data_IF_989545273357
#
_entry.id   IF_989545273357
#
_cell.length_a   1.000
_cell.length_b   1.000
_cell.length_c   1.000
_cell.angle_alpha   90.00
_cell.angle_beta   90.00
_cell.angle_gamma   90.00
#
_symmetry.space_group_name_H-M   'P 1'
#
loop_
_entity.id
_entity.type
_entity.pdbx_description
1 polymer ?
#
# COMPACT_ATOMS: atom_id res chain seq x y z
N UNK A 1 64.86 46.49 14.02
CA UNK A 1 64.66 45.78 14.32
C UNK A 1 63.40 45.20 14.25
N UNK A 2 62.49 45.40 15.14
CA UNK A 2 60.95 45.82 15.48
C UNK A 2 60.39 46.50 13.89
N UNK A 3 60.79 47.07 13.22
CA UNK A 3 60.11 47.27 11.55
C UNK A 3 59.65 46.11 11.62
N UNK A 4 60.89 45.14 10.94
CA UNK A 4 60.99 44.01 10.28
C UNK A 4 59.79 42.86 10.63
N UNK A 5 60.00 42.69 11.90
CA UNK A 5 59.27 41.86 12.61
C UNK A 5 57.41 41.92 12.36
N UNK A 6 57.05 43.75 12.33
CA UNK A 6 56.25 43.92 12.08
C UNK A 6 55.61 43.65 10.61
N UNK A 7 56.62 43.99 9.49
CA UNK A 7 56.00 43.77 7.66
C UNK A 7 56.08 41.80 7.89
N UNK A 8 57.00 41.44 8.50
CA UNK A 8 56.77 39.54 8.89
C UNK A 8 55.65 38.89 8.71
N UNK A 9 55.26 39.76 10.46
CA UNK A 9 54.23 39.62 10.63
C UNK A 9 52.92 39.75 9.90
N UNK A 10 52.64 40.62 9.21
CA UNK A 10 51.44 41.09 8.34
C UNK A 10 51.58 40.34 7.07
N UNK A 11 52.67 40.46 6.58
CA UNK A 11 53.06 39.27 5.21
C UNK A 11 52.05 37.86 5.46
N UNK A 12 52.71 37.28 6.65
CA UNK A 12 51.84 36.24 7.20
C UNK A 12 50.38 36.26 7.46
N UNK A 13 50.01 37.18 7.93
CA UNK A 13 48.01 37.12 8.11
C UNK A 13 47.88 37.14 6.73
N UNK A 14 48.64 38.43 5.76
CA UNK A 14 48.12 37.99 4.20
C UNK A 14 48.04 36.61 3.46
N UNK A 15 48.96 36.07 3.42
CA UNK A 15 49.68 34.31 3.13
C UNK A 15 48.55 33.79 3.59
N UNK A 16 48.37 33.80 5.13
CA UNK A 16 47.06 33.04 5.81
C UNK A 16 45.71 33.09 5.19
N UNK A 17 45.62 34.48 5.39
CA UNK A 17 43.83 34.80 5.01
C UNK A 17 43.76 34.75 3.19
N UNK A 18 44.82 34.87 2.25
CA UNK A 18 44.81 34.27 0.95
C UNK A 18 44.06 32.72 0.69
N UNK A 19 44.88 31.97 1.51
CA UNK A 19 44.98 30.80 1.37
C UNK A 19 44.02 30.00 1.96
N UNK A 20 42.97 30.94 3.45
CA UNK A 20 41.97 30.45 3.28
C UNK A 20 40.40 30.68 2.59
N UNK A 21 40.82 32.18 2.04
CA UNK A 21 39.79 32.77 1.00
C UNK A 21 40.35 31.71 0.04
N UNK A 22 40.82 31.37 -0.75
CA UNK A 22 41.13 30.10 -2.09
C UNK A 22 40.89 29.22 -1.66
N UNK A 23 40.93 28.40 -0.12
CA UNK A 23 40.14 27.25 0.64
C UNK A 23 38.98 27.71 0.37
N UNK A 24 37.90 28.43 0.84
CA UNK A 24 36.38 28.62 1.06
C UNK A 24 35.86 28.60 -0.47
N UNK A 25 36.48 29.55 -1.06
CA UNK A 25 36.14 29.34 -2.77
C UNK A 25 36.02 28.08 -3.19
N UNK A 26 37.11 27.64 -3.08
CA UNK A 26 36.89 26.26 -3.72
C UNK A 26 35.86 25.41 -3.65
N UNK A 27 35.65 25.09 -1.60
CA UNK A 27 34.56 24.60 -1.11
C UNK A 27 33.05 24.96 -1.58
N UNK A 28 32.79 26.26 -1.51
CA UNK A 28 31.67 26.90 -2.12
C UNK A 28 31.44 26.65 -3.00
N UNK A 29 33.12 26.60 -4.32
CA UNK A 29 32.10 26.16 -5.45
C UNK A 29 32.09 24.90 -5.72
N UNK A 30 32.95 23.83 -5.52
CA UNK A 30 32.33 22.49 -5.29
C UNK A 30 30.81 22.11 -4.49
N UNK A 31 30.49 22.48 -3.60
CA UNK A 31 29.10 22.29 -3.17
C UNK A 31 28.60 22.98 -3.51
N UNK A 32 28.31 24.45 -4.62
CA UNK A 32 27.25 25.08 -5.76
C UNK A 32 27.29 23.90 -6.94
N UNK A 33 28.57 23.56 -6.98
CA UNK A 33 28.25 22.74 -8.42
C UNK A 33 27.92 21.54 -8.62
N UNK A 34 27.71 20.44 -6.74
CA UNK A 34 26.84 19.76 -7.02
C UNK A 34 25.56 20.26 -6.09
N UNK A 35 25.29 20.99 -5.65
CA UNK A 35 23.59 21.50 -5.52
C UNK A 35 23.30 22.24 -7.05
N UNK A 36 24.18 22.09 -7.97
CA UNK A 36 23.15 22.63 -9.45
C UNK A 36 22.77 21.34 -10.15
N UNK A 37 23.81 20.45 -10.14
CA UNK A 37 23.69 19.21 -10.49
C UNK A 37 22.78 18.73 -9.96
N UNK A 38 22.13 18.32 -8.02
CA UNK A 38 21.22 17.85 -7.63
C UNK A 38 19.53 18.30 -8.07
N UNK A 39 19.95 19.85 -8.27
CA UNK A 39 18.64 20.63 -8.75
C UNK A 39 18.48 20.05 -10.63
N UNK A 40 19.33 19.94 -11.36
CA UNK A 40 19.13 19.67 -12.60
C UNK A 40 18.51 18.62 -12.91
N UNK A 41 18.66 17.19 -11.93
CA UNK A 41 18.87 16.16 -12.09
C UNK A 41 16.74 15.51 -11.15
N UNK A 42 16.77 16.97 -10.00
CA UNK A 42 14.92 16.67 -9.61
C UNK A 42 14.65 17.28 -10.33
N UNK A 43 14.92 18.44 -11.48
CA UNK A 43 13.87 18.96 -12.53
C UNK A 43 13.44 18.15 -13.34
N UNK A 44 14.73 17.19 -13.83
CA UNK A 44 14.08 16.37 -14.82
C UNK A 44 13.20 15.18 -14.78
N UNK A 45 13.52 14.67 -13.42
CA UNK A 45 12.74 13.90 -12.84
C UNK A 45 11.36 14.09 -12.72
N UNK A 46 10.95 15.51 -12.13
CA UNK A 46 9.65 16.06 -11.36
C UNK A 46 8.80 16.33 -13.11
N UNK A 47 9.87 16.71 -14.16
CA UNK A 47 8.78 16.56 -15.73
C UNK A 47 8.51 15.37 -16.27
N UNK A 48 9.43 14.50 -16.12
CA UNK A 48 9.34 13.31 -16.53
C UNK A 48 7.78 12.04 -15.64
N UNK A 49 8.41 12.65 -14.35
CA UNK A 49 6.78 12.04 -13.42
C UNK A 49 5.84 12.67 -13.84
N UNK A 50 5.67 13.83 -13.75
CA UNK A 50 4.67 14.60 -14.19
C UNK A 50 3.93 14.22 -15.79
N UNK A 51 4.65 13.97 -16.62
CA UNK A 51 4.61 13.34 -18.25
C UNK A 51 4.00 12.02 -18.18
N UNK A 52 4.79 11.41 -17.12
CA UNK A 52 4.22 9.50 -17.23
C UNK A 52 3.19 9.49 -16.60
N UNK A 53 2.52 10.00 -15.52
CA UNK A 53 1.20 10.73 -14.66
C UNK A 53 -0.21 10.80 -15.78
N UNK A 54 0.15 11.94 -16.33
CA UNK A 54 -0.65 12.72 -17.24
C UNK A 54 -1.07 11.77 -18.38
N UNK A 55 -0.53 10.54 -18.66
CA UNK A 55 0.04 9.52 -19.79
C UNK A 55 -0.90 8.22 -19.20
N UNK A 56 -1.16 8.07 -18.04
CA UNK A 56 -1.52 7.19 -17.19
C UNK A 56 -2.76 7.32 -16.79
N UNK A 57 -3.13 8.57 -16.69
CA UNK A 57 -4.14 9.25 -16.37
C UNK A 57 -5.22 9.22 -17.49
N UNK A 58 -4.77 9.40 -19.09
CA UNK A 58 -5.02 9.11 -20.52
C UNK A 58 -5.62 7.68 -20.51
N UNK A 59 -4.67 6.94 -20.50
CA UNK A 59 -4.89 5.40 -20.62
C UNK A 59 -5.81 4.51 -19.61
N UNK A 60 -5.71 5.33 -18.44
CA UNK A 60 -6.81 4.92 -17.50
C UNK A 60 -7.74 5.25 -17.91
N UNK A 61 -8.13 6.59 -18.45
CA UNK A 61 -9.48 6.94 -19.02
C UNK A 61 -10.54 5.58 -20.27
N UNK A 62 -9.31 5.58 -20.88
CA UNK A 62 -9.43 4.58 -22.34
C UNK A 62 -10.03 3.08 -21.78
N UNK A 63 -8.94 2.70 -20.75
CA UNK A 63 -9.27 1.53 -20.78
C UNK A 63 -10.63 1.17 -19.49
N UNK A 64 -10.97 2.44 -19.13
CA UNK A 64 -12.36 2.54 -18.03
C UNK A 64 -13.52 2.38 -19.25
N UNK A 65 -13.56 3.44 -20.28
CA UNK A 65 -14.19 3.15 -21.80
C UNK A 65 -13.93 1.49 -22.34
N UNK A 66 -13.15 1.30 -22.32
CA UNK A 66 -13.09 -0.03 -23.34
C UNK A 66 -13.79 -1.23 -22.18
N UNK A 67 -13.51 -1.25 -20.80
CA UNK A 67 -14.35 -1.96 -19.63
C UNK A 67 -16.00 -1.79 -19.76
N UNK A 68 -16.20 -0.78 -19.86
CA UNK A 68 -17.41 -0.37 -20.23
C UNK A 68 -18.77 -0.57 -21.15
N UNK A 69 -17.43 -0.80 -22.47
CA UNK A 69 -18.42 -1.41 -23.73
C UNK A 69 -18.18 -2.92 -23.48
N UNK A 70 -17.10 -3.26 -23.11
CA UNK A 70 -17.29 -5.05 -22.78
C UNK A 70 -18.38 -5.50 -22.20
N UNK A 71 -18.34 -4.52 -21.05
CA UNK A 71 -19.71 -5.17 -20.16
C UNK A 71 -21.02 -4.80 -21.08
N UNK A 72 -21.42 -3.75 -21.54
CA UNK A 72 -22.29 -3.64 -22.34
C UNK A 72 -22.73 -4.73 -23.72
N UNK A 73 -21.63 -5.09 -24.17
CA UNK A 73 -21.15 -6.19 -25.28
C UNK A 73 -22.03 -7.54 -24.08
N UNK A 74 -21.41 -8.17 -23.44
CA UNK A 74 -21.60 -9.14 -22.86
C UNK A 74 -22.95 -9.13 -21.78
N UNK A 75 -23.55 -8.02 -21.54
CA UNK A 75 -25.28 -7.59 -21.16
C UNK A 75 -25.90 -7.67 -21.87
N UNK A 76 -25.67 -7.61 -23.59
CA UNK A 76 -26.49 -7.50 -24.63
C UNK A 76 -27.31 -8.88 -24.52
N UNK A 77 -28.93 -9.12 -25.01
CA UNK A 77 -29.19 -10.21 -25.48
C UNK A 77 -28.64 -11.01 -26.27
N UNK A 78 -28.13 -10.49 -27.22
CA UNK A 78 -27.56 -11.64 -28.30
C UNK A 78 -26.51 -12.22 -27.44
N UNK A 79 -26.04 -11.91 -26.35
CA UNK A 79 -24.93 -12.73 -25.37
C UNK A 79 -25.13 -13.55 -24.33
N UNK A 80 -26.32 -12.33 -23.40
CA UNK A 80 -26.76 -13.37 -22.30
C UNK A 80 -27.81 -14.05 -22.44
N UNK A 81 -28.56 -14.71 -23.77
CA UNK A 81 -29.34 -15.58 -24.16
C UNK A 81 -28.29 -17.06 -24.45
N UNK A 82 -27.41 -16.85 -24.58
CA UNK A 82 -26.16 -17.45 -25.64
C UNK A 82 -25.82 -18.36 -23.80
N UNK A 83 -25.31 -17.30 -22.63
CA UNK A 83 -24.69 -18.15 -21.80
C UNK A 83 -25.96 -19.03 -20.98
N UNK A 84 -27.58 -19.19 -21.02
CA UNK A 84 -28.18 -20.15 -20.80
C UNK A 84 -28.37 -21.45 -21.70
N UNK A 85 -27.61 -21.38 -22.98
CA UNK A 85 -27.58 -22.20 -23.52
C UNK A 85 -26.52 -23.32 -23.87
N UNK A 86 -25.20 -22.60 -23.39
CA UNK A 86 -24.00 -22.97 -23.46
C UNK A 86 -23.21 -23.37 -22.22
N UNK A 87 -23.38 -22.37 -21.36
CA UNK A 87 -22.79 -22.80 -19.79
C UNK A 87 -24.08 -23.56 -19.17
N UNK A 88 -23.67 -24.72 -18.63
CA UNK A 88 -24.21 -25.20 -17.90
C UNK A 88 -24.34 -24.58 -16.25
N UNK A 89 -25.40 -24.55 -15.38
CA UNK A 89 -25.45 -23.04 -14.19
C UNK A 89 -23.88 -23.16 -13.79
N UNK A 90 -23.51 -22.30 -13.84
CA UNK A 90 -22.62 -22.12 -12.72
C UNK A 90 -22.90 -21.05 -11.85
N UNK A 91 -23.33 -21.86 -10.84
CA UNK A 91 -23.75 -21.30 -9.50
C UNK A 91 -22.57 -20.49 -8.95
N UNK A 92 -22.22 -19.37 -9.40
CA UNK A 92 -21.42 -18.49 -9.19
C UNK A 92 -22.30 -17.60 -8.18
N UNK A 93 -22.66 -18.62 -7.42
CA UNK A 93 -22.85 -17.67 -5.49
C UNK A 93 -22.19 -17.01 -5.53
N UNK A 94 -22.13 -15.71 -5.15
CA UNK A 94 -20.97 -14.81 -4.62
C UNK A 94 -20.43 -14.77 -3.19
N UNK A 95 -19.86 -15.85 -3.31
CA UNK A 95 -18.83 -15.99 -2.14
C UNK A 95 -17.45 -15.86 -3.04
N UNK A 96 -16.73 -15.13 -2.50
CA UNK A 96 -15.01 -15.04 -3.01
C UNK A 96 -14.75 -15.41 -2.87
N UNK A 97 -13.66 -16.01 -3.50
CA UNK A 97 -12.70 -17.17 -3.28
C UNK A 97 -11.78 -17.63 -2.11
N UNK A 98 -11.32 -16.17 -1.32
CA UNK A 98 -11.28 -15.88 -0.05
C UNK A 98 -12.07 -16.18 1.01
N UNK A 99 -13.11 -16.08 0.59
CA UNK A 99 -14.60 -16.19 1.62
C UNK A 99 -14.89 -17.96 1.80
N UNK A 100 -14.82 -18.25 1.34
CA UNK A 100 -14.52 -19.81 0.86
C UNK A 100 -13.32 -20.65 1.40
N UNK A 101 -12.34 -20.11 1.48
CA UNK A 101 -11.23 -20.47 2.10
C UNK A 101 -10.98 -20.24 3.94
N UNK A 102 -11.88 -19.20 4.09
CA UNK A 102 -11.78 -18.63 5.57
C UNK A 102 -12.40 -19.59 5.84
N UNK A 103 -13.59 -20.23 5.36
CA UNK A 103 -14.73 -21.15 5.91
C UNK A 103 -14.34 -22.09 6.32
N UNK A 104 -13.33 -22.91 4.90
CA UNK A 104 -13.44 -24.22 4.99
C UNK A 104 -11.79 -24.41 5.61
N UNK A 105 -11.55 -23.29 6.00
CA UNK A 105 -9.90 -23.29 6.89
C UNK A 105 -10.55 -23.09 8.90
N UNK A 106 -11.85 -22.44 8.64
CA UNK A 106 -12.28 -22.75 10.20
C UNK A 106 -13.15 -24.14 10.63
N UNK A 107 -13.23 -24.47 9.41
CA UNK A 107 -14.44 -26.12 9.35
C UNK A 107 -12.78 -27.26 9.84
N UNK A 108 -11.66 -26.99 8.80
CA UNK A 108 -10.73 -27.60 9.67
C UNK A 108 -10.01 -27.41 11.07
N UNK A 109 -10.07 -26.33 11.24
CA UNK A 109 -9.66 -25.94 12.64
C UNK A 109 -10.55 -26.47 13.76
N UNK A 110 -11.72 -26.31 13.63
CA UNK A 110 -12.63 -26.84 14.39
C UNK A 110 -12.87 -28.21 14.85
N UNK A 111 -12.48 -28.88 13.56
CA UNK A 111 -12.17 -30.45 13.28
C UNK A 111 -10.89 -30.95 14.25
N UNK A 112 -9.74 -29.96 14.36
CA UNK A 112 -8.56 -30.59 14.67
C UNK A 112 -8.58 -30.13 15.75
N UNK A 113 -9.57 -29.13 16.63
CA UNK A 113 -9.41 -28.97 17.97
C UNK A 113 -9.93 -29.98 18.77
N UNK A 114 -11.48 -30.67 17.89
CA UNK A 114 -12.61 -31.77 19.07
C UNK A 114 -11.24 -32.98 18.71
N UNK A 115 -10.10 -33.39 17.94
CA UNK A 115 -9.64 -34.38 17.89
C UNK A 115 -8.51 -34.17 18.81
N UNK A 116 -7.99 -33.08 18.81
CA UNK A 116 -6.63 -32.55 19.65
C UNK A 116 -7.55 -33.05 21.12
N UNK A 117 -8.72 -32.17 21.54
CA UNK A 117 -9.53 -32.56 23.06
C UNK A 117 -9.91 -33.85 22.91
N UNK A 118 -10.71 -35.03 22.19
CA UNK A 118 -10.87 -36.26 22.66
C UNK A 118 -9.66 -36.94 22.81
N UNK A 119 -8.41 -36.38 22.11
CA UNK A 119 -6.84 -37.39 22.34
C UNK A 119 -6.91 -37.06 23.95
N UNK A 120 -6.94 -35.66 23.75
CA UNK A 120 -6.49 -35.05 25.32
C UNK A 120 -7.01 -35.78 26.60
N UNK A 121 -8.37 -36.34 26.43
CA UNK A 121 -9.11 -37.10 27.27
C UNK A 121 -8.81 -38.14 27.42
N UNK A 122 -8.26 -38.91 26.40
CA UNK A 122 -8.05 -40.27 26.31
C UNK A 122 -6.67 -40.61 27.08
N UNK A 123 -5.55 -39.53 27.08
CA UNK A 123 -4.21 -39.57 27.30
C UNK A 123 -4.31 -38.73 28.68
N UNK A 124 -5.29 -38.34 29.06
CA UNK A 124 -5.09 -37.39 30.27
C UNK A 124 -4.04 -36.49 29.87
N UNK A 125 -3.52 -35.86 28.90
CA UNK A 125 -2.74 -34.81 28.72
C UNK A 125 -3.28 -33.55 28.79
N UNK A 126 -3.16 -32.69 29.80
CA UNK A 126 -3.05 -31.03 29.81
C UNK A 126 -2.59 -30.16 28.36
N UNK A 127 -1.32 -30.61 27.73
CA UNK A 127 -0.50 -29.60 26.72
C UNK A 127 -1.49 -29.85 25.71
N UNK A 128 -1.70 -31.20 25.26
CA UNK A 128 -3.20 -31.23 24.23
C UNK A 128 -4.23 -30.68 24.49
N UNK A 129 -4.75 -30.46 25.66
CA UNK A 129 -5.90 -29.70 26.09
C UNK A 129 -5.73 -28.01 25.20
N UNK A 130 -4.27 -27.82 26.08
CA UNK A 130 -4.08 -26.17 25.73
C UNK A 130 -4.09 -26.07 24.33
N UNK A 131 -3.56 -27.03 23.19
CA UNK A 131 -3.49 -26.40 22.09
C UNK A 131 -4.84 -27.16 21.79
N UNK A 132 -5.10 -27.58 21.67
CA UNK A 132 -6.98 -27.77 20.98
C UNK A 132 -7.69 -26.63 21.53
N UNK A 133 -7.47 -25.67 23.06
CA UNK A 133 -7.46 -24.31 23.10
C UNK A 133 -7.37 -23.04 22.17
N UNK A 134 -6.43 -23.27 21.87
CA UNK A 134 -5.30 -22.47 20.79
C UNK A 134 -5.68 -22.83 19.43
N UNK A 135 -5.92 -23.64 19.27
CA UNK A 135 -6.49 -24.08 17.32
C UNK A 135 -7.87 -23.77 17.27
N UNK A 136 -8.42 -23.39 18.63
CA UNK A 136 -9.99 -22.76 18.13
C UNK A 136 -10.25 -21.86 18.49
N UNK A 137 -9.12 -20.68 19.08
CA UNK A 137 -9.13 -19.34 18.68
C UNK A 137 -9.15 -19.07 17.01
N UNK A 138 -10.32 -17.78 17.14
CA UNK A 138 -9.86 -17.37 16.30
C UNK A 138 -9.56 -16.09 15.96
N UNK A 139 -7.93 -16.08 15.45
CA UNK A 139 -6.84 -15.05 15.95
C UNK A 139 -7.52 -13.97 14.99
N UNK A 140 -8.63 -13.97 14.12
CA UNK A 140 -8.75 -12.66 13.63
C UNK A 140 -10.69 -11.95 14.01
N UNK A 141 -11.01 -12.94 15.24
CA UNK A 141 -12.56 -12.15 16.01
C UNK A 141 -12.38 -10.96 15.51
N UNK A 142 -11.31 -9.99 16.36
CA UNK A 142 -11.04 -8.73 16.55
C UNK A 142 -11.09 -7.66 15.40
N UNK A 143 -10.16 -8.33 14.32
CA UNK A 143 -10.38 -7.24 13.18
C UNK A 143 -11.34 -7.43 12.12
N UNK A 144 -12.56 -9.36 12.58
CA UNK A 144 -13.66 -9.32 11.75
C UNK A 144 -14.82 -8.37 12.33
N UNK A 145 -14.93 -8.04 13.59
CA UNK A 145 -15.51 -7.68 14.36
C UNK A 145 -15.15 -5.93 14.06
N UNK A 146 -13.89 -5.35 13.80
CA UNK A 146 -13.90 -3.91 13.21
C UNK A 146 -14.79 -3.71 11.83
N UNK A 147 -14.07 -4.74 10.91
CA UNK A 147 -14.88 -4.34 9.46
C UNK A 147 -16.51 -4.66 9.42
N UNK A 148 -16.96 -5.53 10.39
CA UNK A 148 -18.49 -5.69 10.04
C UNK A 148 -19.00 -3.95 10.90
N UNK A 149 -18.28 -3.73 12.04
CA UNK A 149 -18.58 -2.58 12.77
C UNK A 149 -18.23 -1.04 11.41
N UNK A 150 -17.06 -1.04 10.66
CA UNK A 150 -17.23 -0.28 9.90
C UNK A 150 -18.47 -0.43 8.49
N UNK A 151 -18.79 -1.61 8.49
CA UNK A 151 -19.62 -1.48 6.72
C UNK A 151 -21.01 -1.04 7.49
N UNK A 152 -21.56 -1.53 9.16
CA UNK A 152 -22.69 -1.17 9.66
C UNK A 152 -22.54 0.74 9.68
N UNK A 153 -21.63 1.16 9.59
CA UNK A 153 -21.68 2.74 9.79
C UNK A 153 -21.74 3.02 8.59
N UNK A 154 -21.17 2.19 7.16
CA UNK A 154 -20.97 2.89 6.18
C UNK A 154 -22.55 2.78 5.20
N UNK A 155 -23.64 1.97 5.86
CA UNK A 155 -24.74 1.57 5.16
C UNK A 155 -25.46 2.74 6.33
N UNK A 156 -25.55 3.03 7.43
CA UNK A 156 -25.78 4.25 8.33
C UNK A 156 -25.80 5.45 7.95
N UNK A 157 -24.77 5.87 7.52
CA UNK A 157 -24.21 7.00 6.90
C UNK A 157 -25.02 7.31 5.04
N UNK A 158 -24.71 6.06 4.79
CA UNK A 158 -24.94 6.33 3.21
C UNK A 158 -27.04 6.22 3.51
N UNK A 159 -27.66 5.77 4.32
CA UNK A 159 -29.06 6.04 4.82
C UNK A 159 -29.29 7.24 4.93
N UNK A 160 -28.26 7.89 5.97
CA UNK A 160 -28.73 9.43 6.22
C UNK A 160 -28.25 10.27 5.24
N UNK A 161 -27.63 9.98 4.98
CA UNK A 161 -27.23 10.75 3.11
C UNK A 161 -28.52 11.05 2.45
N UNK A 162 -29.43 9.33 1.66
CA UNK A 162 -30.17 9.59 1.08
C UNK A 162 -31.62 10.15 1.57
N UNK A 163 -31.91 10.28 2.56
CA UNK A 163 -33.10 10.71 3.74
C UNK A 163 -32.66 12.09 3.59
N UNK A 164 -31.28 12.92 3.58
CA UNK A 164 -31.14 14.59 3.22
C UNK A 164 -31.30 14.72 1.89
N UNK A 165 -31.15 14.00 1.00
CA UNK A 165 -30.97 13.93 -0.48
C UNK A 165 -32.38 14.12 -1.06
N UNK A 166 -33.13 13.54 -0.64
CA UNK A 166 -34.48 12.95 -0.59
C UNK A 166 -35.65 14.24 -0.54
N UNK A 167 -35.24 15.24 -0.20
CA UNK A 167 -36.20 15.93 0.72
C UNK A 167 -35.72 17.57 -0.24
#
# INVERSE_FOLDING_TARGET
>A
TQDRTEKSATKGKKLQAKADAEGDLADTTSTRDADQKYLDDLVATCEQKATDFESRQQLRAEELEAIQKAIEIISSEAVTGNAEKYLPTLLQQGASLAALRSELQGQAQAMAAQYLRDSARRLGSGVLSALAGRVADDPFRKVKKMIKDLITRLMEEANEEAEHKGW
#
